data_IF_121623492573
#
_entry.id   IF_121623492573
#
_cell.length_a   1.000
_cell.length_b   1.000
_cell.length_c   1.000
_cell.angle_alpha   90.00
_cell.angle_beta   90.00
_cell.angle_gamma   90.00
#
_symmetry.space_group_name_H-M   'P 1'
#
loop_
_entity.id
_entity.type
_entity.pdbx_description
1 polymer ?
#
# COMPACT_ATOMS: atom_id res chain seq x y z
N UNK A 1 6.40 -37.35 0.37
CA UNK A 1 7.79 -36.54 -0.20
C UNK A 1 7.51 -37.00 -1.71
N UNK A 2 7.10 -37.65 -2.16
CA UNK A 2 6.92 -37.13 -3.86
C UNK A 2 5.73 -35.92 -4.43
N UNK A 3 5.23 -36.16 -3.79
CA UNK A 3 3.98 -34.76 -3.79
C UNK A 3 4.41 -33.32 -3.61
N UNK A 4 5.20 -33.00 -2.91
CA UNK A 4 6.08 -31.90 -2.61
C UNK A 4 6.76 -31.75 -3.99
N UNK A 5 7.79 -32.74 -4.40
CA UNK A 5 8.80 -32.84 -5.32
C UNK A 5 8.37 -32.37 -6.72
N UNK A 6 6.93 -33.53 -6.79
CA UNK A 6 6.35 -32.83 -8.16
C UNK A 6 5.67 -31.88 -8.09
N UNK A 7 5.17 -31.29 -7.00
CA UNK A 7 4.60 -29.73 -7.41
C UNK A 7 5.73 -28.85 -7.74
N UNK A 8 6.91 -28.83 -6.71
CA UNK A 8 8.27 -27.66 -7.28
C UNK A 8 8.40 -28.03 -9.01
N UNK A 9 8.39 -29.13 -8.60
CA UNK A 9 9.33 -29.54 -11.06
C UNK A 9 8.13 -29.14 -11.78
N UNK A 10 6.78 -29.69 -11.40
CA UNK A 10 5.81 -28.45 -12.19
C UNK A 10 5.21 -26.87 -12.29
N UNK A 11 5.86 -26.71 -10.94
CA UNK A 11 6.10 -24.84 -10.47
C UNK A 11 7.30 -24.67 -11.14
N UNK A 12 8.31 -25.28 -11.43
CA UNK A 12 9.59 -25.15 -11.96
C UNK A 12 9.27 -25.14 -13.84
N UNK A 13 8.47 -25.76 -14.13
CA UNK A 13 8.44 -26.16 -15.78
C UNK A 13 7.07 -24.86 -16.18
N UNK A 14 5.90 -24.41 -15.28
CA UNK A 14 4.92 -23.12 -15.53
C UNK A 14 5.76 -21.85 -15.45
N UNK A 15 6.94 -21.94 -14.27
CA UNK A 15 7.59 -20.54 -14.74
C UNK A 15 8.67 -20.34 -15.79
N UNK A 16 8.74 -21.54 -16.34
CA UNK A 16 9.48 -21.42 -17.54
C UNK A 16 8.90 -21.44 -19.08
N UNK A 17 7.98 -21.68 -18.73
CA UNK A 17 6.99 -21.02 -20.03
C UNK A 17 6.33 -19.53 -19.45
N UNK A 18 5.47 -19.07 -18.21
CA UNK A 18 5.04 -17.81 -18.01
C UNK A 18 5.61 -16.98 -17.20
N UNK A 19 7.03 -16.70 -16.92
CA UNK A 19 8.43 -16.46 -16.95
C UNK A 19 8.35 -16.87 -14.59
N UNK A 20 9.85 -16.28 -14.88
CA UNK A 20 9.76 -16.97 -13.33
C UNK A 20 9.24 -15.98 -12.06
N UNK A 21 9.23 -16.83 -11.45
CA UNK A 21 8.44 -16.56 -9.95
C UNK A 21 6.65 -16.18 -10.09
N UNK A 22 6.23 -16.70 -11.31
CA UNK A 22 4.73 -16.66 -11.79
C UNK A 22 4.17 -17.86 -10.47
N UNK A 23 4.80 -19.26 -9.76
CA UNK A 23 4.76 -20.07 -9.05
C UNK A 23 5.66 -20.22 -7.62
N UNK A 24 5.60 -19.82 -6.64
CA UNK A 24 6.79 -19.92 -5.59
C UNK A 24 6.09 -21.09 -4.55
N UNK A 25 6.47 -21.27 -3.72
CA UNK A 25 6.54 -21.39 -2.13
C UNK A 25 6.19 -20.33 -1.20
N UNK A 26 5.00 -20.45 -0.62
CA UNK A 26 4.24 -19.37 0.21
C UNK A 26 5.81 -19.02 1.36
N UNK A 27 6.40 -19.89 1.89
CA UNK A 27 8.01 -19.44 2.73
C UNK A 27 8.95 -18.37 1.49
N UNK A 28 8.83 -18.34 0.34
CA UNK A 28 9.85 -17.97 -0.66
C UNK A 28 9.19 -15.97 -0.74
N UNK A 29 7.81 -16.26 -0.33
CA UNK A 29 7.35 -14.91 -0.69
C UNK A 29 7.72 -13.79 0.66
N UNK A 30 8.08 -12.33 -0.35
CA UNK A 30 8.57 -11.56 0.65
C UNK A 30 8.13 -10.11 0.28
N UNK A 31 7.27 -9.43 0.91
CA UNK A 31 7.25 -7.89 0.51
C UNK A 31 8.41 -6.92 0.89
N UNK A 32 8.78 -6.60 0.17
CA UNK A 32 9.70 -5.74 -0.18
C UNK A 32 9.76 -5.15 0.44
N UNK A 33 8.90 -4.36 1.06
CA UNK A 33 8.64 -2.76 1.70
C UNK A 33 7.50 -2.62 2.76
N UNK A 34 7.73 -2.19 3.47
CA UNK A 34 6.15 -1.68 4.77
C UNK A 34 6.30 -0.24 4.41
N UNK A 35 5.15 0.42 4.68
CA UNK A 35 5.48 1.55 4.91
C UNK A 35 4.11 1.81 5.74
N UNK A 36 4.49 3.21 7.07
CA UNK A 36 4.09 2.93 8.48
C UNK A 36 2.47 4.06 7.73
N UNK A 37 1.65 3.25 8.90
CA UNK A 37 0.35 4.31 8.96
C UNK A 37 0.12 5.31 9.58
N UNK A 38 1.37 5.71 10.60
CA UNK A 38 1.56 6.91 11.11
C UNK A 38 0.97 6.55 12.28
N UNK A 39 0.70 5.00 12.68
CA UNK A 39 -0.28 4.89 14.20
C UNK A 39 0.87 3.36 14.65
N UNK A 40 1.31 3.35 15.55
CA UNK A 40 2.12 2.52 16.07
C UNK A 40 1.24 1.07 16.28
N UNK A 41 0.22 1.44 16.81
CA UNK A 41 -0.99 -0.16 17.07
C UNK A 41 -0.99 -0.34 15.53
N UNK A 42 -1.62 0.52 14.40
CA UNK A 42 -2.37 0.17 13.38
C UNK A 42 -0.91 -0.83 12.37
N UNK A 43 0.32 -0.76 12.46
CA UNK A 43 1.15 -1.06 12.35
C UNK A 43 1.65 -2.50 12.82
N UNK A 44 1.57 -2.18 14.15
CA UNK A 44 1.72 -3.39 14.62
C UNK A 44 0.65 -4.83 13.97
N UNK A 45 -0.58 -4.34 13.82
CA UNK A 45 -1.89 -4.75 13.62
C UNK A 45 -1.28 -5.51 11.88
N UNK A 46 -0.82 -4.64 11.35
CA UNK A 46 -0.72 -4.70 9.86
C UNK A 46 0.48 -5.71 9.66
N UNK A 47 1.02 -5.95 10.83
CA UNK A 47 2.72 -6.84 10.68
C UNK A 47 4.19 -5.58 10.31
N UNK A 48 3.48 -4.54 10.56
CA UNK A 48 4.78 -3.80 10.26
C UNK A 48 4.56 -2.72 9.22
N UNK A 49 3.09 -2.72 8.87
CA UNK A 49 2.97 -1.52 7.80
C UNK A 49 2.11 -1.98 6.78
N UNK A 50 1.81 -0.99 6.03
CA UNK A 50 0.98 -1.08 4.62
C UNK A 50 2.16 -2.18 3.64
N UNK A 51 1.62 -3.30 3.13
CA UNK A 51 2.34 -3.64 2.29
C UNK A 51 2.96 -3.45 1.08
N UNK A 52 3.99 -2.80 0.74
CA UNK A 52 4.47 -2.72 -1.12
C UNK A 52 3.87 -2.96 -1.93
N UNK A 53 3.44 -2.30 -3.08
CA UNK A 53 3.77 -3.35 -4.22
C UNK A 53 2.36 -4.14 -4.36
N UNK A 54 1.53 -3.90 -3.13
CA UNK A 54 -0.05 -4.80 -3.13
C UNK A 54 -1.19 -3.63 -2.60
N UNK A 55 -2.27 -3.65 -2.99
CA UNK A 55 -3.52 -2.87 -3.00
C UNK A 55 -3.75 -2.87 -1.50
N UNK A 56 -4.15 -2.10 -0.72
CA UNK A 56 -4.86 -2.01 0.78
C UNK A 56 -6.31 -1.71 0.66
N UNK A 57 -7.25 -2.23 1.46
CA UNK A 57 -8.61 -1.37 1.30
C UNK A 57 -8.42 -0.75 2.96
N UNK A 58 -9.30 0.19 3.04
CA UNK A 58 -9.95 0.87 4.59
C UNK A 58 -11.19 1.24 3.84
N UNK A 59 -11.60 0.11 4.75
CA UNK A 59 -13.38 0.19 4.53
C UNK A 59 -14.11 0.65 6.08
N UNK A 60 -15.26 1.29 5.94
CA UNK A 60 -15.67 1.68 7.06
C UNK A 60 -17.05 2.67 6.94
N UNK A 61 -17.96 3.50 7.98
CA UNK A 61 -18.65 4.19 7.89
C UNK A 61 -18.67 5.55 7.19
N UNK A 62 -19.27 6.42 6.37
CA UNK A 62 -19.07 7.71 6.48
C UNK A 62 -19.02 8.53 7.61
N UNK A 63 -17.60 9.35 7.63
CA UNK A 63 -17.42 10.52 8.68
C UNK A 63 -16.26 9.19 10.08
N UNK A 64 -16.25 8.01 9.68
CA UNK A 64 -15.33 7.44 10.73
C UNK A 64 -13.95 7.01 10.40
N UNK A 65 -13.65 8.16 9.53
CA UNK A 65 -11.84 8.22 9.85
C UNK A 65 -10.85 7.82 8.82
N UNK A 66 -11.72 7.18 7.75
CA UNK A 66 -11.10 6.80 6.72
C UNK A 66 -10.00 7.63 6.23
N UNK A 67 -10.29 8.63 5.57
CA UNK A 67 -9.43 9.96 4.40
C UNK A 67 -8.49 10.12 5.49
N UNK A 68 -8.66 10.47 7.00
CA UNK A 68 -7.72 10.68 8.22
C UNK A 68 -6.61 9.60 7.95
N UNK A 69 -7.18 8.47 8.38
CA UNK A 69 -5.89 7.02 8.61
C UNK A 69 -5.15 7.25 7.37
N UNK A 70 -5.69 7.45 5.94
CA UNK A 70 -4.79 7.81 4.90
C UNK A 70 -4.04 9.05 4.56
N UNK A 71 -4.24 10.45 4.72
CA UNK A 71 -3.62 11.62 5.24
C UNK A 71 -2.20 11.03 6.09
N UNK A 72 -2.55 10.51 7.19
CA UNK A 72 -1.92 10.47 8.17
C UNK A 72 -0.65 9.37 7.56
N UNK A 73 -0.94 8.45 7.34
CA UNK A 73 -0.39 7.59 6.44
C UNK A 73 0.89 8.59 5.69
N UNK A 74 0.43 9.19 4.39
CA UNK A 74 1.12 10.19 3.97
C UNK A 74 2.41 10.66 4.47
N UNK A 75 1.60 11.95 5.52
CA UNK A 75 2.51 12.81 6.29
C UNK A 75 3.24 11.78 6.94
N UNK A 76 3.17 10.76 7.70
CA UNK A 76 4.29 10.27 8.19
C UNK A 76 5.58 9.31 7.50
N UNK A 77 4.80 8.83 5.71
CA UNK A 77 6.03 8.48 5.03
C UNK A 77 7.09 9.73 4.68
N UNK A 78 6.21 10.62 4.39
CA UNK A 78 6.82 12.29 3.95
C UNK A 78 7.87 12.64 5.07
N UNK A 79 7.51 12.45 6.08
CA UNK A 79 8.23 13.17 7.51
C UNK A 79 9.83 12.15 7.17
N UNK A 80 10.09 10.87 6.72
CA UNK A 80 10.95 10.18 7.15
C UNK A 80 11.77 10.17 5.74
N UNK A 81 10.79 10.38 4.43
CA UNK A 81 11.12 9.59 3.26
C UNK A 81 11.27 11.34 2.31
N UNK A 82 12.28 12.80 2.31
CA UNK A 82 12.12 13.45 1.36
C UNK A 82 11.47 13.01 -0.33
N UNK A 83 11.17 11.90 -1.19
CA UNK A 83 10.98 11.28 -2.09
C UNK A 83 9.90 10.62 -2.04
N UNK A 84 9.52 10.65 -1.03
CA UNK A 84 7.54 10.30 -1.07
C UNK A 84 6.81 11.30 -1.78
N UNK A 85 6.63 10.38 -2.32
CA UNK A 85 5.47 11.41 -3.74
C UNK A 85 4.20 10.57 -4.12
N UNK A 86 3.20 11.73 -3.68
CA UNK A 86 2.03 10.51 -3.85
C UNK A 86 0.46 11.16 -4.76
N UNK A 87 0.18 10.17 -5.47
CA UNK A 87 -0.85 10.45 -6.54
C UNK A 87 -2.42 9.70 -5.88
N UNK A 88 -3.06 11.04 -5.89
CA UNK A 88 -4.24 11.27 -5.23
C UNK A 88 -5.39 11.34 -5.82
N UNK A 89 -6.46 10.21 -6.49
CA UNK A 89 -7.52 10.18 -7.03
C UNK A 89 -8.35 10.56 -6.33
N UNK A 90 -9.09 11.53 -6.40
CA UNK A 90 -9.80 12.01 -5.70
C UNK A 90 -11.50 11.76 -6.37
N UNK A 91 -12.71 10.57 -5.98
CA UNK A 91 -13.86 10.56 -6.43
C UNK A 91 -14.42 11.88 -5.53
N UNK A 92 -14.31 12.31 -4.51
CA UNK A 92 -15.08 13.31 -3.47
C UNK A 92 -13.81 14.53 -4.00
N UNK A 93 -14.34 15.67 -2.97
CA UNK A 93 -13.48 16.65 -2.68
C UNK A 93 -12.30 16.48 -2.35
N UNK A 94 -11.15 16.88 -2.71
CA UNK A 94 -10.01 16.81 -1.77
C UNK A 94 -9.36 17.85 -0.80
N UNK A 95 -9.34 17.67 0.20
CA UNK A 95 -9.36 18.79 1.59
C UNK A 95 -7.88 19.12 1.83
N UNK A 96 -7.70 20.59 1.20
CA UNK A 96 -6.25 20.45 1.26
C UNK A 96 -5.55 20.91 2.94
N UNK A 97 -6.80 21.71 3.03
CA UNK A 97 -6.88 22.11 4.76
C UNK A 97 -6.64 21.14 5.82
N UNK A 98 -7.79 20.20 5.70
CA UNK A 98 -7.80 18.65 6.50
C UNK A 98 -6.54 18.32 6.43
N UNK A 99 -5.87 18.33 5.19
CA UNK A 99 -4.02 17.22 4.84
C UNK A 99 -3.52 17.69 5.37
N UNK A 100 -3.41 19.48 5.37
CA UNK A 100 -2.26 20.51 5.99
C UNK A 100 -2.47 20.34 7.17
N UNK A 101 -3.54 19.93 8.26
CA UNK A 101 -3.77 19.80 9.73
C UNK A 101 -3.15 18.77 9.93
N UNK A 102 -3.27 17.55 9.14
CA UNK A 102 -3.04 16.18 9.17
C UNK A 102 -0.99 16.10 9.11
N UNK A 103 -0.64 17.25 8.58
CA UNK A 103 1.18 16.90 8.51
C UNK A 103 1.50 16.51 7.11
N UNK A 104 0.33 16.62 6.25
CA UNK A 104 0.86 16.39 4.49
C UNK A 104 1.32 17.88 3.91
N UNK A 105 2.62 17.35 3.44
CA UNK A 105 3.22 18.31 2.58
C UNK A 105 1.97 18.44 1.08
N UNK A 106 1.40 18.95 1.11
CA UNK A 106 0.66 19.36 -0.19
C UNK A 106 1.49 19.60 -1.24
N UNK A 107 2.49 20.28 -1.49
CA UNK A 107 3.80 20.46 -2.53
C UNK A 107 3.62 18.69 -3.41
N UNK A 108 3.99 17.49 -2.18
CA UNK A 108 4.41 16.07 -2.87
C UNK A 108 3.28 15.51 -3.11
N UNK A 109 1.92 16.11 -3.22
CA UNK A 109 0.37 15.65 -3.55
C UNK A 109 0.49 15.89 -4.89
N UNK A 110 -0.16 15.03 -5.96
CA UNK A 110 -0.79 15.05 -7.10
C UNK A 110 -2.01 14.90 -7.07
N UNK A 111 -3.09 15.55 -7.16
CA UNK A 111 -4.49 15.30 -7.00
C UNK A 111 -4.78 15.26 -8.24
N UNK A 112 -5.81 13.89 -8.77
CA UNK A 112 -6.51 13.99 -9.81
C UNK A 112 -7.89 14.04 -9.16
N UNK A 113 -8.82 15.10 -9.99
CA UNK A 113 -10.11 14.97 -9.47
C UNK A 113 -10.72 14.82 -10.65
N UNK A 114 -11.52 13.34 -10.18
CA UNK A 114 -12.47 12.34 -11.09
C UNK A 114 -13.92 13.50 -11.51
N UNK A 115 -14.03 14.43 -10.87
CA UNK A 115 -15.69 15.46 -10.86
C UNK A 115 -15.40 16.46 -12.12
N UNK A 116 -14.03 16.31 -12.72
CA UNK A 116 -13.92 17.75 -14.09
C UNK A 116 -13.70 16.77 -15.25
N UNK A 117 -13.74 15.59 -15.06
CA UNK A 117 -12.81 14.65 -16.52
C UNK A 117 -14.21 14.25 -17.25
#
# INVERSE_FOLDING_TARGET
MGNKQEALALAAKVNKEHGADTVVLASDMRIARRYTSGSESLDIALGGGWAGNQWSEVIGLESHGKTAVTLKTIAANQAVDPDFLTLWIAAEHYDVDQAEALGVDNERMIVISTQEM
#
